data_IF_977351538242
#
_entry.id   IF_977351538242
#
_cell.length_a   1.000
_cell.length_b   1.000
_cell.length_c   1.000
_cell.angle_alpha   90.00
_cell.angle_beta   90.00
_cell.angle_gamma   90.00
#
_symmetry.space_group_name_H-M   'P 1'
#
loop_
_entity.id
_entity.type
_entity.pdbx_description
1 polymer ?
#
# COMPACT_ATOMS: atom_id res chain seq x y z
N UNK A 1 22.53 21.33 10.26
CA UNK A 1 21.64 21.27 9.41
C UNK A 1 22.43 20.83 8.12
N UNK A 2 21.88 19.55 7.18
CA UNK A 2 21.80 19.32 5.88
C UNK A 2 21.68 20.88 5.03
N UNK A 3 22.73 21.13 4.33
CA UNK A 3 22.41 22.45 3.61
C UNK A 3 21.06 21.90 2.32
N UNK A 4 20.26 22.90 2.60
CA UNK A 4 19.07 22.60 1.52
C UNK A 4 19.21 22.71 -0.36
N UNK A 5 19.61 21.64 -0.64
CA UNK A 5 20.09 21.37 -1.89
C UNK A 5 18.91 22.28 -3.22
N UNK A 6 17.95 22.58 -2.49
CA UNK A 6 17.40 23.87 -3.50
C UNK A 6 16.43 22.86 -4.97
N UNK A 7 16.41 21.32 -4.78
CA UNK A 7 15.79 20.99 -5.44
C UNK A 7 15.36 19.53 -4.86
N UNK A 8 14.40 18.94 -5.08
CA UNK A 8 13.96 17.51 -5.01
C UNK A 8 14.82 16.72 -5.93
N UNK A 9 15.43 15.61 -5.26
CA UNK A 9 16.25 14.30 -6.01
C UNK A 9 15.71 13.35 -5.74
N UNK A 10 15.79 12.21 -6.63
CA UNK A 10 15.98 10.80 -6.33
C UNK A 10 16.79 10.54 -5.03
N UNK A 11 16.44 9.88 -3.91
CA UNK A 11 17.12 9.08 -2.93
C UNK A 11 17.21 7.99 -3.28
N UNK A 12 16.58 7.24 -3.70
CA UNK A 12 16.64 5.26 -3.74
C UNK A 12 15.95 5.25 -5.23
N UNK A 13 16.54 4.51 -5.92
CA UNK A 13 14.99 3.58 -6.98
C UNK A 13 15.05 2.30 -6.37
N UNK A 14 13.65 1.65 -6.41
CA UNK A 14 13.39 0.47 -5.64
C UNK A 14 12.31 -0.54 -6.33
N UNK A 15 12.55 -1.56 -6.28
CA UNK A 15 10.93 -2.37 -6.73
C UNK A 15 10.19 -2.77 -6.07
N UNK A 16 8.87 -3.11 -5.91
CA UNK A 16 8.65 -3.94 -5.25
C UNK A 16 8.56 -5.40 -4.97
N UNK A 17 10.33 -6.03 -5.14
CA UNK A 17 10.49 -7.25 -4.82
C UNK A 17 11.47 -7.58 -3.52
N UNK A 18 11.14 -8.66 -3.01
CA UNK A 18 12.13 -9.01 -1.59
C UNK A 18 13.50 -7.65 -1.83
N UNK A 19 13.45 -7.00 -0.62
CA UNK A 19 12.75 -7.45 0.50
C UNK A 19 11.93 -6.47 0.58
N UNK A 20 11.54 -5.22 -0.05
CA UNK A 20 10.38 -4.06 0.10
C UNK A 20 9.30 -4.70 -0.25
N UNK A 21 8.93 -5.79 -0.64
CA UNK A 21 7.74 -6.34 -0.88
C UNK A 21 6.56 -6.19 0.35
N UNK A 22 6.82 -5.67 1.07
CA UNK A 22 5.80 -5.90 2.40
C UNK A 22 5.66 -3.58 2.31
N UNK A 23 6.41 -3.12 1.76
CA UNK A 23 6.19 -1.43 1.90
C UNK A 23 5.25 -1.05 1.57
N UNK A 24 4.53 0.27 2.31
CA UNK A 24 2.99 0.61 2.02
C UNK A 24 3.71 2.05 1.69
N UNK A 25 4.48 2.39 0.63
CA UNK A 25 4.58 4.17 0.60
C UNK A 25 3.03 4.60 0.33
N UNK A 26 3.04 6.57 0.92
CA UNK A 26 2.54 6.97 -0.10
C UNK A 26 3.04 7.48 -1.15
N UNK A 27 2.48 7.61 -2.54
CA UNK A 27 3.10 7.67 -4.04
C UNK A 27 1.78 8.37 -4.58
N UNK A 28 2.87 9.45 -5.51
CA UNK A 28 1.69 9.80 -6.13
C UNK A 28 1.80 9.24 -7.54
N UNK A 29 0.74 8.54 -8.22
CA UNK A 29 0.55 7.97 -9.30
C UNK A 29 0.11 8.72 -10.28
N UNK A 30 -0.10 8.09 -11.14
CA UNK A 30 -0.91 8.22 -12.91
C UNK A 30 -2.42 7.59 -12.81
N UNK A 31 -3.18 7.95 -14.09
CA UNK A 31 -3.96 7.21 -14.46
C UNK A 31 -3.93 5.93 -15.00
N UNK A 32 -2.82 5.52 -14.98
CA UNK A 32 -2.49 3.98 -15.60
C UNK A 32 -2.15 3.03 -14.44
N UNK A 33 -2.26 3.62 -13.49
CA UNK A 33 -1.54 2.81 -11.84
C UNK A 33 -2.76 1.76 -11.75
N UNK A 34 -2.09 0.66 -11.58
CA UNK A 34 -3.81 -0.54 -11.01
C UNK A 34 -4.45 0.04 -9.99
N UNK A 35 -5.75 -0.21 -9.97
CA UNK A 35 -6.70 0.40 -9.16
C UNK A 35 -6.37 -0.29 -7.63
N UNK A 36 -6.76 0.55 -6.39
CA UNK A 36 -7.39 -0.26 -5.13
C UNK A 36 -8.43 -1.66 -5.21
N UNK A 37 -8.67 -2.44 -4.84
CA UNK A 37 -9.82 -3.03 -4.04
C UNK A 37 -10.22 -2.40 -3.62
N UNK A 38 -11.51 -1.81 -4.20
CA UNK A 38 -12.63 -0.81 -3.81
C UNK A 38 -13.16 -1.44 -2.36
N UNK A 39 -13.37 -2.88 -2.90
CA UNK A 39 -13.87 -4.10 -1.85
C UNK A 39 -13.59 -4.13 -0.57
N UNK A 40 -12.59 -3.68 -0.19
CA UNK A 40 -11.74 -4.04 0.68
C UNK A 40 -11.31 -2.54 1.96
N UNK A 41 -12.31 -2.55 2.93
CA UNK A 41 -12.35 -1.50 4.28
C UNK A 41 -11.16 -1.26 4.83
N UNK A 42 -10.98 -0.19 4.90
CA UNK A 42 -9.47 0.45 5.72
C UNK A 42 -9.01 0.14 6.80
N UNK A 43 -10.60 -0.37 7.48
CA UNK A 43 -10.77 -1.37 9.22
C UNK A 43 -9.99 -2.76 8.74
N UNK A 44 -10.48 -3.54 7.94
CA UNK A 44 -9.67 -4.66 7.87
C UNK A 44 -8.56 -4.78 7.12
N UNK A 45 -7.71 -3.76 7.07
CA UNK A 45 -6.42 -3.70 6.58
C UNK A 45 -5.28 -4.34 5.85
N UNK A 46 -4.74 -4.26 4.93
CA UNK A 46 -3.68 -4.87 3.94
C UNK A 46 -4.68 -4.71 2.51
N UNK A 47 -5.36 -3.35 2.31
CA UNK A 47 -6.27 -2.56 1.38
C UNK A 47 -5.48 -2.80 0.18
N UNK A 48 -4.50 -1.76 0.78
CA UNK A 48 -3.13 -1.82 -0.48
C UNK A 48 -2.33 -2.80 -1.18
N UNK A 49 -2.15 -3.78 -0.33
CA UNK A 49 -1.39 -4.71 -0.51
C UNK A 49 -1.51 -5.68 -2.01
N UNK A 50 -2.58 -5.64 -2.40
CA UNK A 50 -2.97 -6.18 -3.53
C UNK A 50 -2.76 -5.41 -4.90
N UNK A 51 -2.79 -4.11 -4.31
CA UNK A 51 -2.57 -3.35 -5.50
C UNK A 51 -1.08 -3.30 -5.92
N UNK A 52 -0.28 -3.00 -4.68
CA UNK A 52 0.81 -3.43 -4.76
C UNK A 52 1.82 -4.17 -5.12
N UNK A 53 1.31 -5.84 -5.10
CA UNK A 53 1.23 -6.97 -5.47
C UNK A 53 1.44 -6.68 -7.51
N UNK A 54 0.24 -6.28 -8.16
CA UNK A 54 -0.47 -5.96 -8.97
C UNK A 54 1.07 -5.13 -9.74
N UNK A 55 1.35 -3.78 -8.94
CA UNK A 55 2.41 -3.07 -9.16
C UNK A 55 3.92 -3.87 -9.32
N UNK A 56 4.13 -4.71 -9.12
CA UNK A 56 5.47 -5.59 -8.86
C UNK A 56 5.21 -6.40 -10.34
N UNK A 57 3.82 -7.20 -10.88
CA UNK A 57 3.99 -8.15 -11.79
C UNK A 57 4.11 -7.78 -12.84
N UNK A 58 3.53 -5.11 -12.90
CA UNK A 58 3.58 -4.31 -13.99
C UNK A 58 5.36 -3.90 -13.86
N UNK A 59 6.32 -4.69 -12.82
CA UNK A 59 7.50 -4.55 -13.25
C UNK A 59 7.87 -3.08 -12.69
N UNK A 60 6.74 -2.13 -12.06
CA UNK A 60 6.97 -0.80 -11.67
C UNK A 60 8.19 -0.74 -10.79
N UNK A 61 8.54 0.76 -11.05
CA UNK A 61 10.02 1.24 -10.66
C UNK A 61 9.36 2.22 -9.43
N UNK A 62 9.33 2.31 -8.32
CA UNK A 62 9.20 3.23 -7.23
C UNK A 62 10.30 3.90 -6.88
N UNK A 63 10.37 5.21 -7.12
CA UNK A 63 11.23 6.41 -6.82
C UNK A 63 11.18 7.43 -5.62
N UNK A 64 12.12 6.86 -4.74
CA UNK A 64 12.11 7.81 -3.50
C UNK A 64 12.47 8.85 -3.38
N UNK A 65 11.99 9.92 -2.60
CA UNK A 65 12.43 11.74 -3.26
C UNK A 65 13.32 11.50 -1.86
N UNK A 66 14.09 12.17 -1.89
CA UNK A 66 14.97 13.09 -1.02
C UNK A 66 14.51 14.82 -1.05
N UNK A 67 14.09 15.48 0.17
CA UNK A 67 14.01 16.14 0.65
C UNK A 67 12.11 16.37 0.43
N UNK A 68 11.35 15.80 0.03
CA UNK A 68 9.84 15.95 -0.17
C UNK A 68 8.77 15.53 0.77
N UNK A 69 8.19 16.33 0.93
CA UNK A 69 7.28 15.75 2.25
C UNK A 69 5.92 15.97 2.04
N UNK A 70 5.08 15.07 2.04
CA UNK A 70 3.05 15.58 1.98
C UNK A 70 2.86 15.59 2.73
N UNK A 71 1.94 16.81 2.68
CA UNK A 71 1.01 17.42 3.65
C UNK A 71 -0.56 17.02 3.39
N UNK A 72 -1.21 16.91 4.82
CA UNK A 72 -2.32 16.66 4.35
C UNK A 72 -3.09 17.70 5.28
N UNK A 73 -4.52 17.95 5.38
CA UNK A 73 -5.14 18.59 6.37
C UNK A 73 -5.33 18.16 7.53
N UNK A 74 -5.51 18.49 8.79
CA UNK A 74 -5.54 18.36 9.84
C UNK A 74 -6.87 17.54 10.37
N UNK A 75 -6.91 16.10 9.92
CA UNK A 75 -7.86 15.71 10.36
C UNK A 75 -8.53 15.55 11.61
N UNK A 76 -9.96 15.57 11.99
CA UNK A 76 -10.09 15.43 13.29
C UNK A 76 -9.49 14.12 14.13
N UNK A 77 -8.91 14.24 14.70
CA UNK A 77 -7.97 12.82 15.48
C UNK A 77 -8.64 13.24 16.80
N UNK A 78 -9.92 11.78 16.77
CA UNK A 78 -10.36 11.96 17.86
C UNK A 78 -9.50 10.91 18.77
N UNK A 79 -9.84 11.55 20.09
CA UNK A 79 -8.57 10.74 21.25
C UNK A 79 -9.07 9.40 21.39
N UNK A 80 -7.76 8.70 20.97
CA UNK A 80 -7.88 6.82 21.07
C UNK A 80 -8.67 6.77 22.70
N UNK A 81 -10.26 6.32 22.28
CA UNK A 81 -10.87 5.96 23.14
C UNK A 81 -10.15 4.27 23.26
N UNK A 82 -9.83 4.03 24.75
CA UNK A 82 -9.52 2.39 24.92
C UNK A 82 -10.61 0.91 24.25
N UNK A 83 -9.78 0.22 23.63
CA UNK A 83 -10.35 -0.84 22.54
C UNK A 83 -11.01 -1.87 23.23
N UNK A 84 -12.28 -0.96 23.84
CA UNK A 84 -13.44 -2.04 24.14
C UNK A 84 -13.56 -3.16 23.11
N UNK A 85 -14.02 -4.49 24.14
CA UNK A 85 -14.30 -5.78 23.38
C UNK A 85 -14.97 -5.55 21.92
N UNK A 86 -16.10 -4.81 21.88
CA UNK A 86 -17.04 -4.56 21.02
C UNK A 86 -16.25 -4.16 19.88
N UNK A 87 -15.40 -3.02 19.84
CA UNK A 87 -14.36 -2.74 18.60
C UNK A 87 -13.26 -3.13 18.14
N UNK A 88 -12.77 -4.62 19.27
CA UNK A 88 -12.08 -5.26 18.64
C UNK A 88 -12.67 -6.12 17.90
N UNK A 89 -14.07 -6.69 18.12
CA UNK A 89 -14.62 -7.65 17.33
C UNK A 89 -15.43 -7.73 15.87
N UNK A 90 -15.70 -5.68 16.37
CA UNK A 90 -15.68 -5.20 15.08
C UNK A 90 -14.96 -4.82 14.06
N UNK A 91 -13.59 -4.76 14.50
CA UNK A 91 -12.11 -4.64 13.48
C UNK A 91 -11.88 -6.24 13.02
N UNK A 92 -11.99 -7.44 13.84
CA UNK A 92 -12.37 -8.80 13.55
C UNK A 92 -12.97 -9.13 12.41
N UNK A 93 -14.46 -9.19 12.27
CA UNK A 93 -15.03 -9.25 10.95
C UNK A 93 -14.61 -8.40 9.60
N UNK A 94 -13.97 -7.46 9.89
CA UNK A 94 -13.41 -6.45 8.36
C UNK A 94 -11.96 -6.89 8.21
N UNK A 95 -11.02 -7.69 9.13
CA UNK A 95 -10.08 -8.12 8.45
C UNK A 95 -10.22 -9.83 8.18
N UNK A 96 -11.32 -10.45 8.61
CA UNK A 96 -11.95 -11.68 7.68
C UNK A 96 -12.41 -11.20 6.61
N UNK A 97 -13.10 -10.53 6.71
CA UNK A 97 -13.42 -10.27 5.11
C UNK A 97 -12.52 -9.92 3.87
N UNK A 98 -11.74 -8.75 4.50
CA UNK A 98 -10.68 -8.00 3.82
C UNK A 98 -9.75 -9.26 3.55
N UNK A 99 -9.36 -10.56 4.14
CA UNK A 99 -8.64 -11.75 4.31
C UNK A 99 -8.80 -12.32 2.77
N UNK A 100 -10.14 -12.72 2.60
CA UNK A 100 -11.24 -13.40 1.69
C UNK A 100 -11.30 -12.71 0.37
N UNK A 101 -11.43 -11.37 0.07
CA UNK A 101 -11.24 -10.48 -0.64
C UNK A 101 -9.71 -10.62 -1.48
N UNK A 102 -8.80 -10.33 -0.25
CA UNK A 102 -7.19 -10.19 -1.02
C UNK A 102 -7.15 -11.56 -1.73
N UNK A 103 -7.13 -12.72 -0.79
CA UNK A 103 -7.19 -14.39 -1.27
C UNK A 103 -7.43 -14.64 -3.05
N UNK A 104 -9.14 -13.75 -3.08
CA UNK A 104 -9.46 -13.82 -4.44
C UNK A 104 -8.28 -13.25 -5.27
N UNK A 105 -8.55 -12.01 -4.90
CA UNK A 105 -7.88 -11.00 -5.61
C UNK A 105 -6.51 -10.94 -6.40
N UNK A 106 -5.80 -11.86 -5.53
CA UNK A 106 -4.51 -12.27 -5.28
C UNK A 106 -4.33 -13.58 -6.22
N UNK A 107 -5.42 -14.48 -6.82
CA UNK A 107 -5.49 -15.45 -7.74
C UNK A 107 -5.57 -14.99 -8.91
N UNK A 108 -6.63 -13.96 -8.65
CA UNK A 108 -7.24 -13.60 -10.57
C UNK A 108 -5.79 -12.73 -10.93
N UNK A 109 -5.29 -12.15 -10.40
CA UNK A 109 -4.04 -11.50 -10.54
C UNK A 109 -2.57 -12.51 -10.94
N UNK A 110 -2.65 -13.43 -10.62
CA UNK A 110 -1.84 -14.50 -10.77
C UNK A 110 -2.65 -15.20 -12.05
N UNK A 111 -3.54 -15.39 -12.39
CA UNK A 111 -4.34 -15.62 -13.27
C UNK A 111 -3.96 -14.90 -14.66
N UNK A 112 -4.09 -13.34 -14.72
CA UNK A 112 -3.41 -12.31 -15.24
C UNK A 112 -2.90 -12.12 -16.11
N UNK A 113 -1.58 -12.34 -15.05
CA UNK A 113 -0.13 -11.76 -15.19
C UNK A 113 0.50 -12.81 -15.32
N UNK A 114 2.07 -12.81 -16.11
CA UNK A 114 2.88 -13.88 -16.10
C UNK A 114 3.37 -14.00 -14.92
N UNK A 115 3.99 -15.50 -14.66
CA UNK A 115 4.31 -15.48 -13.26
C UNK A 115 5.61 -14.96 -13.41
N UNK A 116 5.87 -14.34 -12.08
CA UNK A 116 7.14 -13.54 -11.36
C UNK A 116 7.41 -14.05 -9.89
N UNK A 117 8.64 -14.74 -10.47
CA UNK A 117 9.53 -15.60 -8.80
C UNK A 117 10.03 -14.05 -8.03
N UNK A 118 10.03 -13.05 -8.49
CA UNK A 118 10.41 -11.57 -7.63
C UNK A 118 9.02 -11.47 -6.96
N UNK A 119 7.91 -11.90 -7.34
CA UNK A 119 7.07 -10.55 -6.74
C UNK A 119 6.21 -11.93 -5.50
N UNK A 120 6.14 -11.26 -4.41
CA UNK A 120 5.85 -12.20 -3.59
C UNK A 120 4.79 -11.47 -3.37
N UNK A 121 3.37 -12.41 -3.26
CA UNK A 121 2.27 -11.22 -2.78
C UNK A 121 1.81 -10.89 -1.06
#
# INVERSE_FOLDING_TARGET
MKPDPGKVKPLIFAKREFPHHRWEPLFIGTKTDPFYAEEMSWEGKQDKMSQMFEMCLLNYRLIILDGAFLVHTPGIKRKAVKTDRRRQDFFKIHEKKNARIYQRTIKQLLKRYPANRRCAP
#
